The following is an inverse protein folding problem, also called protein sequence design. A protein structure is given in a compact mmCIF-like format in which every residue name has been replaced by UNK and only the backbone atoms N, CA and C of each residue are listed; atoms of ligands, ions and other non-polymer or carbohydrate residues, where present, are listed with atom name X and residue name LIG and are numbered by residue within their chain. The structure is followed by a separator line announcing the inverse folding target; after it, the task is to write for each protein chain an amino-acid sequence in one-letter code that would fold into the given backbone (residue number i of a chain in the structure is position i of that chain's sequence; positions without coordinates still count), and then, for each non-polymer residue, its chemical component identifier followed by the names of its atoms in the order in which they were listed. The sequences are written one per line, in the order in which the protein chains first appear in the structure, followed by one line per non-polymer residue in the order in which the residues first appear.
data_IF_868369802091
#
_entry.id   IF_868369802091
#
_cell.length_a   1.000
_cell.length_b   1.000
_cell.length_c   1.000
_cell.angle_alpha   90.00
_cell.angle_beta   90.00
_cell.angle_gamma   90.00
#
_symmetry.space_group_name_H-M   'P 1'
#
loop_
_entity.id
_entity.type
_entity.pdbx_description
1 polymer ?
#
# COMPACT_ATOMS: atom_id res chain seq x y z
N UNK A 1 16.81 -51.30 2.07
CA UNK A 1 16.64 -49.65 1.42
C UNK A 1 15.00 -49.26 2.36
N UNK A 2 15.24 -48.95 4.03
CA UNK A 2 14.22 -48.33 4.45
C UNK A 2 13.99 -47.26 4.96
N UNK A 3 12.69 -46.68 3.73
CA UNK A 3 11.81 -45.65 4.24
C UNK A 3 12.01 -45.09 5.29
N UNK A 4 12.52 -44.58 6.14
CA UNK A 4 12.51 -44.00 7.51
C UNK A 4 12.07 -41.89 7.45
N UNK A 5 10.96 -42.15 6.88
CA UNK A 5 9.84 -41.13 7.01
C UNK A 5 10.41 -40.08 8.77
N UNK A 6 10.65 -39.07 8.59
CA UNK A 6 11.09 -38.50 9.37
C UNK A 6 10.16 -38.48 11.05
N UNK A 7 10.62 -38.30 12.01
CA UNK A 7 9.58 -38.37 13.35
C UNK A 7 8.37 -37.40 12.82
N UNK A 8 7.20 -37.61 12.84
CA UNK A 8 6.27 -37.24 12.63
C UNK A 8 5.93 -35.47 13.39
N UNK A 9 6.59 -35.42 14.81
CA UNK A 9 6.57 -34.35 15.73
C UNK A 9 7.94 -33.22 15.35
N UNK A 10 8.73 -33.97 14.12
CA UNK A 10 9.99 -32.83 13.52
C UNK A 10 9.29 -31.77 12.44
N UNK A 11 8.19 -32.45 11.38
CA UNK A 11 7.31 -32.14 10.45
C UNK A 11 6.40 -31.25 10.84
N UNK A 12 5.82 -31.26 11.96
CA UNK A 12 4.32 -30.43 12.66
C UNK A 12 5.51 -29.35 12.97
N UNK A 13 6.47 -29.20 13.68
CA UNK A 13 7.07 -28.26 14.68
C UNK A 13 7.66 -27.43 13.01
N UNK A 14 8.18 -27.76 12.26
CA UNK A 14 8.37 -27.09 11.23
C UNK A 14 7.45 -26.21 10.23
N UNK A 15 6.45 -27.10 9.98
CA UNK A 15 5.01 -26.78 9.61
C UNK A 15 4.47 -25.71 10.31
N UNK A 16 4.11 -25.54 11.41
CA UNK A 16 3.66 -24.32 12.55
C UNK A 16 4.86 -23.37 12.17
N UNK A 17 6.27 -23.42 12.29
CA UNK A 17 7.22 -22.56 12.26
C UNK A 17 7.07 -21.89 11.17
N UNK A 18 6.68 -22.66 9.85
CA UNK A 18 6.76 -22.49 8.58
C UNK A 18 5.41 -20.78 8.74
N UNK A 19 3.98 -21.88 8.99
CA UNK A 19 3.29 -20.79 9.43
C UNK A 19 3.09 -19.76 10.01
N UNK A 20 3.41 -19.53 10.93
CA UNK A 20 4.11 -19.06 12.03
C UNK A 20 4.55 -17.75 10.99
N UNK A 21 6.01 -17.90 10.23
CA UNK A 21 6.40 -17.32 9.44
C UNK A 21 5.87 -16.54 8.30
N UNK A 22 5.01 -17.22 7.47
CA UNK A 22 4.44 -16.92 6.56
C UNK A 22 2.97 -15.60 7.13
N UNK A 23 2.31 -15.95 8.49
CA UNK A 23 1.69 -15.42 8.97
C UNK A 23 2.23 -13.89 8.84
N UNK A 24 3.57 -13.95 9.87
CA UNK A 24 4.34 -12.47 9.93
C UNK A 24 5.08 -11.63 8.71
N UNK A 25 4.94 -12.54 7.79
CA UNK A 25 5.52 -12.22 5.91
C UNK A 25 4.36 -11.29 5.62
N UNK A 26 3.56 -12.07 5.83
CA UNK A 26 1.86 -11.64 5.11
C UNK A 26 1.42 -10.38 6.04
N UNK A 27 1.50 -9.98 7.56
CA UNK A 27 1.33 -9.03 7.66
C UNK A 27 2.46 -7.99 7.62
N UNK A 28 3.48 -8.21 7.91
CA UNK A 28 4.62 -7.12 7.16
C UNK A 28 4.28 -6.77 5.91
N UNK A 29 3.84 -7.44 4.62
CA UNK A 29 3.92 -6.83 3.68
C UNK A 29 2.39 -6.29 3.43
N UNK A 30 1.08 -6.33 4.24
CA UNK A 30 -0.09 -5.74 4.65
C UNK A 30 0.65 -4.10 4.88
N UNK A 31 1.78 -4.25 6.13
CA UNK A 31 1.86 -3.45 6.49
C UNK A 31 2.62 -2.01 5.56
N UNK A 32 3.92 -2.75 5.04
CA UNK A 32 4.68 -2.58 3.96
C UNK A 32 4.10 -1.51 3.46
N UNK A 33 2.69 -2.22 2.49
CA UNK A 33 1.87 -2.02 1.71
C UNK A 33 1.45 -0.69 2.16
N UNK A 34 1.00 0.04 3.35
CA UNK A 34 0.43 0.64 3.62
C UNK A 34 0.84 1.68 4.15
N UNK A 35 2.14 1.47 4.46
CA UNK A 35 3.28 2.58 4.52
C UNK A 35 3.52 3.41 3.23
N UNK A 36 3.76 2.53 2.25
CA UNK A 36 4.12 3.40 1.34
C UNK A 36 3.20 4.11 0.90
N UNK A 37 1.89 4.14 1.03
CA UNK A 37 0.89 5.20 0.65
C UNK A 37 0.66 6.39 1.29
N UNK A 38 0.90 6.37 2.43
CA UNK A 38 1.58 7.57 3.20
C UNK A 38 2.41 8.30 2.80
N UNK A 39 3.86 7.33 2.29
CA UNK A 39 5.15 8.50 1.88
C UNK A 39 4.51 8.52 0.35
N UNK A 40 3.66 8.49 -0.43
CA UNK A 40 3.16 8.60 -1.41
C UNK A 40 2.37 9.80 -1.32
N UNK A 41 1.85 10.21 -0.30
CA UNK A 41 0.86 11.23 -0.25
C UNK A 41 1.89 12.50 0.65
N UNK A 42 2.55 12.04 1.28
CA UNK A 42 3.75 13.12 1.64
C UNK A 42 5.00 13.76 0.52
N UNK A 43 5.02 13.09 -0.53
CA UNK A 43 6.03 12.89 -1.58
C UNK A 43 5.04 13.77 -2.35
N UNK A 44 4.06 13.51 -3.06
CA UNK A 44 2.86 14.71 -3.81
C UNK A 44 2.75 16.20 -2.67
N UNK A 45 2.69 16.43 -1.28
CA UNK A 45 2.54 17.76 -0.76
C UNK A 45 3.94 18.59 -0.97
N UNK A 46 5.09 17.70 -0.52
CA UNK A 46 6.09 18.39 -0.78
C UNK A 46 6.54 18.50 -2.15
N UNK A 47 6.40 17.91 -3.21
CA UNK A 47 6.63 18.32 -4.41
C UNK A 47 5.82 19.67 -4.62
N UNK A 48 4.33 19.58 -4.56
CA UNK A 48 3.42 20.51 -4.91
C UNK A 48 3.68 21.72 -3.98
N UNK A 49 4.36 22.02 -2.95
CA UNK A 49 4.98 22.88 -2.01
C UNK A 49 6.12 23.56 -2.85
N UNK A 50 7.12 22.61 -2.76
CA UNK A 50 8.16 23.14 -3.86
C UNK A 50 8.26 23.89 -5.35
N UNK A 51 7.45 23.31 -5.91
CA UNK A 51 7.11 23.48 -7.26
C UNK A 51 6.47 24.81 -6.81
N UNK A 52 5.60 25.43 -5.97
CA UNK A 52 5.32 26.65 -5.45
C UNK A 52 6.05 27.84 -4.93
N UNK A 53 6.62 27.15 -4.33
CA UNK A 53 7.66 28.05 -3.64
C UNK A 53 8.76 28.25 -5.17
N UNK A 54 9.17 27.73 -5.81
CA UNK A 54 9.90 27.99 -6.89
C UNK A 54 9.57 28.94 -7.81
N UNK A 55 8.56 29.26 -8.05
CA UNK A 55 7.14 29.48 -8.86
C UNK A 55 7.25 31.14 -8.14
N UNK A 56 7.13 31.13 -7.08
CA UNK A 56 7.03 32.58 -6.06
C UNK A 56 8.24 32.69 -5.92
N UNK A 57 9.54 32.28 -5.87
CA UNK A 57 10.86 33.01 -5.82
C UNK A 57 10.95 33.72 -7.33
N UNK A 58 10.67 33.07 -8.63
CA UNK A 58 10.61 33.91 -10.02
C UNK A 58 9.71 34.50 -10.00
N UNK A 59 8.31 34.65 -9.99
CA UNK A 59 7.50 36.11 -10.11
C UNK A 59 7.58 37.04 -8.85
N UNK A 60 8.41 36.70 -7.80
CA UNK A 60 8.07 38.09 -6.50
C UNK A 60 7.05 38.75 -5.90
N UNK A 61 6.07 37.92 -6.18
CA UNK A 61 4.21 37.82 -5.60
C UNK A 61 4.30 36.93 -4.31
N UNK A 62 4.75 37.18 -3.43
CA UNK A 62 5.18 36.56 -1.96
C UNK A 62 3.05 36.90 -1.54
N UNK A 63 2.34 35.47 -1.02
CA UNK A 63 2.60 34.45 -1.21
C UNK A 63 1.86 33.26 -1.86
N UNK A 64 1.53 33.81 -2.91
CA UNK A 64 0.58 33.21 -3.85
C UNK A 64 0.67 31.56 -4.83
N UNK A 65 2.13 31.92 -5.29
CA UNK A 65 2.82 30.08 -5.95
C UNK A 65 2.14 29.45 -4.53
N UNK A 66 3.02 28.89 -3.36
CA UNK A 66 2.70 28.35 -2.01
C UNK A 66 1.39 28.29 -2.00
N UNK A 67 0.73 28.50 -2.09
CA UNK A 67 -0.79 28.37 -1.92
C UNK A 67 -1.41 27.75 -2.90
N UNK A 68 -1.00 27.94 -4.10
CA UNK A 68 -1.63 27.68 -5.74
C UNK A 68 -0.58 26.32 -5.80
N UNK A 69 0.28 25.89 -5.45
CA UNK A 69 1.42 24.92 -5.47
C UNK A 69 0.94 23.94 -4.30
N UNK A 70 0.29 24.53 -3.00
CA UNK A 70 0.18 23.59 -1.62
C UNK A 70 -1.14 23.05 -2.34
N UNK A 71 -2.10 23.95 -3.19
CA UNK A 71 -3.61 23.22 -3.18
C UNK A 71 -3.29 22.34 -4.13
N UNK A 72 -2.60 22.15 -5.44
CA UNK A 72 -2.40 20.90 -5.91
C UNK A 72 -1.62 19.81 -5.80
N UNK A 73 -0.34 20.39 -4.55
CA UNK A 73 0.02 18.97 -3.55
C UNK A 73 -1.19 18.44 -3.25
N UNK A 74 -2.17 18.75 -2.84
CA UNK A 74 -3.01 18.33 -2.10
C UNK A 74 -4.29 17.87 -2.96
N UNK A 75 -4.39 18.33 -4.16
CA UNK A 75 -5.31 17.82 -5.07
C UNK A 75 -4.74 16.32 -5.76
N UNK A 76 -3.42 16.33 -5.44
CA UNK A 76 -2.95 15.16 -6.31
C UNK A 76 -2.67 14.22 -5.53
N UNK A 77 -2.53 14.47 -3.70
CA UNK A 77 -2.75 13.24 -2.55
C UNK A 77 -4.14 12.82 -2.35
N UNK A 78 -5.32 13.82 -2.62
CA UNK A 78 -6.51 13.23 -2.70
C UNK A 78 -6.51 12.04 -3.96
N UNK A 79 -5.88 13.08 -5.55
CA UNK A 79 -6.21 12.29 -6.68
C UNK A 79 -5.57 10.51 -6.51
N UNK A 80 -4.61 10.66 -5.98
CA UNK A 80 -3.75 9.21 -5.73
C UNK A 80 -4.65 8.68 -4.74
N UNK A 81 -5.17 8.76 -3.50
CA UNK A 81 -5.53 8.38 -2.41
C UNK A 81 -7.01 7.47 -3.05
N UNK A 82 -7.57 8.36 -3.89
CA UNK A 82 -9.14 8.39 -4.22
C UNK A 82 -8.98 6.89 -5.21
N UNK A 83 -7.86 6.88 -6.49
CA UNK A 83 -7.82 5.63 -7.38
C UNK A 83 -6.93 4.79 -6.63
N UNK A 84 -6.70 4.83 -5.23
CA UNK A 84 -6.20 3.45 -4.45
C UNK A 84 -7.47 2.88 -3.82
N UNK A 85 -8.18 4.08 -3.10
CA UNK A 85 -9.34 3.14 -2.50
C UNK A 85 -10.19 2.59 -3.60
N UNK A 86 -10.44 3.02 -4.57
CA UNK A 86 -10.85 2.42 -6.13
C UNK A 86 -10.64 1.31 -6.37
N UNK A 87 -9.31 1.38 -5.88
CA UNK A 87 -8.28 -0.22 -6.69
C UNK A 87 -8.69 -1.06 -5.18
N UNK A 88 -8.13 -0.66 -4.29
CA UNK A 88 -9.02 -1.80 -3.11
C UNK A 88 -10.67 -2.10 -3.16
N UNK A 89 -11.44 -2.06 -3.28
CA UNK A 89 -12.57 -1.64 -3.09
C UNK A 89 -13.22 -2.64 -4.58
N UNK A 90 -12.54 -2.54 -5.61
CA UNK A 90 -12.25 -3.08 -7.04
C UNK A 90 -11.86 -4.87 -6.43
N UNK A 91 -10.60 -4.76 -6.04
CA UNK A 91 -9.57 -5.95 -5.30
C UNK A 91 -10.70 -6.91 -4.66
N UNK A 92 -11.89 -6.01 -3.71
CA UNK A 92 -12.15 -6.85 -2.43
C UNK A 92 -13.39 -7.45 -3.74
N UNK A 93 -14.22 -6.47 -4.30
CA UNK A 93 -15.18 -7.13 -4.85
C UNK A 93 -15.30 -8.14 -5.92
N UNK A 94 -13.58 -8.39 -6.51
CA UNK A 94 -13.19 -9.38 -7.84
C UNK A 94 -13.39 -10.66 -6.34
N UNK A 95 -12.96 -10.70 -4.72
CA UNK A 95 -12.50 -11.89 -4.43
C UNK A 95 -13.99 -12.09 -3.71
N UNK A 96 -15.21 -11.13 -3.35
CA UNK A 96 -15.94 -11.73 -3.25
C UNK A 96 -16.84 -12.79 -4.74
N UNK A 97 -16.59 -11.95 -5.21
CA UNK A 97 -17.76 -12.63 -6.54
C UNK A 97 -16.72 -14.40 -7.06
N UNK A 98 -15.41 -14.30 -6.61
CA UNK A 98 -14.93 -15.46 -7.40
C UNK A 98 -15.41 -16.62 -6.19
N UNK A 99 -15.26 -15.62 -4.69
CA UNK A 99 -15.77 -17.50 -3.69
C UNK A 99 -17.39 -17.48 -3.96
N UNK A 100 -18.23 -16.67 -4.27
CA UNK A 100 -19.58 -17.11 -4.86
C UNK A 100 -19.49 -18.13 -6.11
N UNK A 101 -18.45 -18.44 -6.71
CA UNK A 101 -18.47 -18.63 -7.72
C UNK A 101 -17.97 -20.24 -7.55
N UNK A 102 -17.06 -19.95 -6.50
CA UNK A 102 -16.48 -21.59 -5.92
C UNK A 102 -17.05 -22.69 -4.90
N UNK A 103 -18.30 -21.21 -4.71
CA UNK A 103 -18.76 -21.86 -3.56
C UNK A 103 -20.01 -23.02 -3.97
N UNK A 104 -20.56 -23.13 -5.96
CA UNK A 104 -21.26 -23.53 -6.23
C UNK A 104 -21.07 -24.55 -7.06
N UNK A 105 -19.85 -24.93 -6.85
CA UNK A 105 -19.26 -26.03 -8.28
C UNK A 105 -19.28 -27.34 -6.97
#
# INVERSE_FOLDING_TARGET
MSDSKPPQTVLEKRAAAQKWREQKAEQYRKALRSSVLGLEIVVFVLVGGAIGYYIDKNHGTEPWGFWIGGFFGVCGAIKTMVVMIREYNKAEASESAQVDHDSSV
#
